data_IF_221881166243
#
_entry.id   IF_221881166243
#
_cell.length_a   1.000
_cell.length_b   1.000
_cell.length_c   1.000
_cell.angle_alpha   90.00
_cell.angle_beta   90.00
_cell.angle_gamma   90.00
#
_symmetry.space_group_name_H-M   'P 1'
#
loop_
_entity.id
_entity.type
_entity.pdbx_description
1 polymer ?
#
# COMPACT_ATOMS: atom_id res chain seq x y z
N UNK A 1 -12.48 6.33 2.37
CA UNK A 1 -12.75 6.47 1.24
C UNK A 1 -14.11 5.74 0.45
N UNK A 2 -14.50 6.43 0.30
CA UNK A 2 -15.50 5.58 -0.32
C UNK A 2 -15.65 4.26 -1.35
N UNK A 3 -16.66 2.77 -1.06
CA UNK A 3 -16.22 1.76 -1.86
C UNK A 3 -16.40 1.72 -3.02
N UNK A 4 -17.43 3.11 -3.47
CA UNK A 4 -16.93 2.44 -5.62
C UNK A 4 -16.16 3.71 -5.42
N UNK A 5 -15.42 4.34 -4.97
CA UNK A 5 -14.54 5.63 -5.41
C UNK A 5 -13.61 4.46 -5.17
N UNK A 6 -13.13 3.97 -4.48
CA UNK A 6 -11.67 2.90 -4.16
C UNK A 6 -11.60 2.28 -5.40
N UNK A 7 -12.83 1.61 -5.98
CA UNK A 7 -13.10 0.47 -7.45
C UNK A 7 -12.26 0.93 -8.73
N UNK A 8 -13.55 2.31 -8.49
CA UNK A 8 -12.62 3.35 -9.24
C UNK A 8 -11.43 3.93 -9.78
N UNK A 9 -10.88 4.40 -8.63
CA UNK A 9 -9.43 4.38 -8.47
C UNK A 9 -8.26 3.32 -9.13
N UNK A 10 -9.24 1.62 -8.52
CA UNK A 10 -8.21 0.39 -8.85
C UNK A 10 -8.37 0.93 -10.31
N UNK A 11 -9.44 0.34 -11.16
CA UNK A 11 -9.61 0.16 -12.26
C UNK A 11 -8.79 0.91 -13.20
N UNK A 12 -8.86 2.69 -12.60
CA UNK A 12 -8.30 3.06 -13.78
C UNK A 12 -6.74 3.16 -13.53
N UNK A 13 -6.40 2.71 -12.35
CA UNK A 13 -4.96 2.13 -12.23
C UNK A 13 -4.42 1.10 -12.69
N UNK A 14 -5.34 0.47 -13.47
CA UNK A 14 -5.09 -1.12 -13.16
C UNK A 14 -4.92 -0.81 -15.71
N UNK A 15 -5.85 0.05 -16.03
CA UNK A 15 -5.79 -0.12 -17.19
C UNK A 15 -4.32 0.68 -17.79
N UNK A 16 -3.89 1.29 -16.41
CA UNK A 16 -2.24 1.98 -17.17
C UNK A 16 -1.36 1.34 -16.92
N UNK A 17 -1.29 -0.54 -16.82
CA UNK A 17 -0.52 -1.31 -15.62
C UNK A 17 -0.79 -2.18 -17.17
N UNK A 18 -1.95 -2.44 -17.56
CA UNK A 18 -2.60 -3.83 -17.75
C UNK A 18 -3.08 -3.94 -19.12
N UNK A 19 -3.15 -4.68 -20.14
CA UNK A 19 -4.08 -4.71 -20.59
C UNK A 19 -5.59 -5.82 -20.79
N UNK A 20 -5.41 -6.38 -20.08
CA UNK A 20 -7.14 -7.44 -19.50
C UNK A 20 -7.74 -6.53 -18.62
N UNK A 21 -8.49 -7.08 -19.01
CA UNK A 21 -9.56 -6.91 -17.07
C UNK A 21 -9.34 -6.46 -16.15
N UNK A 22 -9.74 -6.02 -15.40
CA UNK A 22 -9.25 -5.82 -13.73
C UNK A 22 -10.31 -7.48 -13.09
N UNK A 23 -9.07 -7.87 -12.51
CA UNK A 23 -9.75 -9.23 -11.26
C UNK A 23 -11.38 -8.59 -10.57
N UNK A 24 -12.13 -9.62 -10.75
CA UNK A 24 -13.57 -9.72 -10.44
C UNK A 24 -14.02 -9.84 -8.60
N UNK A 25 -12.70 -10.85 -7.87
CA UNK A 25 -12.20 -10.89 -6.78
C UNK A 25 -11.69 -9.92 -5.86
N UNK A 26 -12.83 -9.06 -5.39
CA UNK A 26 -12.08 -8.26 -4.36
C UNK A 26 -10.41 -8.74 -3.58
N UNK A 27 -10.22 -9.47 -3.57
CA UNK A 27 -8.85 -9.91 -2.59
C UNK A 27 -7.88 -10.15 -3.72
N UNK A 28 -8.10 -10.40 -4.66
CA UNK A 28 -7.43 -10.11 -5.79
C UNK A 28 -6.65 -8.85 -6.85
N UNK A 29 -7.35 -7.92 -6.25
CA UNK A 29 -7.47 -6.52 -6.81
C UNK A 29 -6.16 -5.81 -6.00
N UNK A 30 -5.35 -6.02 -6.88
CA UNK A 30 -4.00 -6.04 -5.96
C UNK A 30 -3.02 -5.23 -7.03
N UNK A 31 -2.35 -4.44 -7.12
CA UNK A 31 -1.56 -3.38 -8.17
C UNK A 31 -0.06 -3.27 -7.75
N UNK A 32 0.24 -4.63 -9.12
CA UNK A 32 1.72 -5.25 -9.31
C UNK A 32 2.79 -3.83 -9.43
N UNK A 33 2.98 -3.13 -9.03
CA UNK A 33 4.10 -2.10 -10.15
C UNK A 33 5.24 -2.38 -10.41
N UNK A 34 5.90 -3.67 -9.74
CA UNK A 34 7.25 -4.18 -10.45
C UNK A 34 7.78 -4.27 -11.22
N UNK A 35 6.61 -4.19 -12.46
CA UNK A 35 6.93 -4.36 -14.21
C UNK A 35 6.56 -2.60 -14.71
N UNK A 36 6.26 -1.81 -14.06
CA UNK A 36 6.14 -0.46 -14.48
C UNK A 36 7.34 0.06 -14.62
N UNK A 37 7.30 1.26 -15.32
CA UNK A 37 8.41 2.62 -15.04
C UNK A 37 8.14 3.91 -14.34
N UNK A 38 8.64 4.51 -13.89
CA UNK A 38 8.57 6.17 -12.95
C UNK A 38 7.44 6.62 -13.49
N UNK A 39 7.21 6.73 -14.90
CA UNK A 39 6.20 7.52 -15.74
C UNK A 39 5.10 6.69 -15.54
N UNK A 40 4.59 5.49 -15.86
CA UNK A 40 3.53 4.37 -15.06
C UNK A 40 3.10 4.75 -13.55
N UNK A 41 4.14 4.83 -12.87
CA UNK A 41 3.79 5.61 -10.91
C UNK A 41 3.54 6.75 -11.30
N UNK A 42 3.68 7.38 -11.61
CA UNK A 42 3.24 9.12 -11.79
C UNK A 42 1.98 8.70 -12.43
N UNK A 43 1.70 8.43 -13.77
CA UNK A 43 -0.03 8.76 -14.11
C UNK A 43 -0.86 7.75 -13.33
N UNK A 44 -0.21 7.04 -12.49
CA UNK A 44 -0.73 6.35 -11.63
C UNK A 44 -1.29 7.36 -10.01
N UNK A 45 0.10 7.63 -9.84
CA UNK A 45 -0.35 8.92 -8.31
C UNK A 45 -1.39 10.34 -9.02
N UNK A 46 -1.25 10.63 -10.11
CA UNK A 46 -1.51 11.59 -11.21
C UNK A 46 -3.22 11.17 -10.71
N UNK A 47 -3.78 10.22 -11.42
CA UNK A 47 -5.60 9.67 -11.60
C UNK A 47 -6.03 9.17 -9.90
N UNK A 48 -4.98 8.82 -8.87
CA UNK A 48 -5.36 8.79 -7.81
C UNK A 48 -5.82 9.86 -7.16
N UNK A 49 -4.91 11.24 -6.99
CA UNK A 49 -4.86 12.54 -6.43
C UNK A 49 -6.54 12.89 -7.40
N UNK A 50 -6.24 13.15 -8.90
CA UNK A 50 -7.38 13.99 -9.15
C UNK A 50 -9.01 13.51 -9.03
N UNK A 51 -8.94 12.25 -8.84
CA UNK A 51 -10.11 11.26 -8.36
C UNK A 51 -10.65 11.28 -7.10
N UNK A 52 -9.61 11.36 -5.69
CA UNK A 52 -9.89 11.48 -4.37
C UNK A 52 -9.95 14.00 -4.77
N UNK A 53 -9.18 14.75 -5.31
CA UNK A 53 -9.38 16.30 -5.38
C UNK A 53 -11.35 16.25 -5.72
N UNK A 54 -11.26 15.12 -6.60
CA UNK A 54 -12.70 15.40 -7.47
C UNK A 54 -13.87 15.13 -6.30
N UNK A 55 -13.99 13.97 -5.47
CA UNK A 55 -14.14 13.53 -4.75
C UNK A 55 -14.27 14.33 -3.28
N UNK A 56 -13.92 15.57 -3.32
CA UNK A 56 -13.43 16.46 -2.20
C UNK A 56 -12.66 15.80 -1.04
N UNK A 57 -11.70 14.89 -1.16
CA UNK A 57 -10.94 14.41 -0.43
C UNK A 57 -9.74 15.06 -0.61
N UNK A 58 -9.49 15.72 0.37
CA UNK A 58 -7.90 16.80 0.49
C UNK A 58 -6.65 15.80 1.17
N UNK A 59 -7.84 15.00 2.25
CA UNK A 59 -6.54 14.33 2.72
C UNK A 59 -6.79 13.16 3.47
N UNK A 60 -5.80 12.14 3.20
CA UNK A 60 -6.00 10.90 3.49
C UNK A 60 -4.80 10.54 4.64
N UNK A 61 -5.37 9.53 5.71
CA UNK A 61 -4.50 9.79 6.89
C UNK A 61 -4.83 7.95 7.02
N UNK A 62 -3.56 7.22 6.93
CA UNK A 62 -3.44 5.91 7.02
C UNK A 62 -3.58 5.50 8.60
N UNK A 63 -4.35 4.50 8.61
CA UNK A 63 -6.08 4.05 9.97
C UNK A 63 -5.67 2.87 10.27
N UNK A 64 -4.65 1.98 9.48
CA UNK A 64 -4.43 0.39 9.03
C UNK A 64 -2.71 0.42 10.32
N UNK A 65 -2.65 -0.60 11.14
CA UNK A 65 -1.64 -0.82 11.36
C UNK A 65 -1.06 -1.64 10.15
N UNK A 66 0.44 -1.74 10.33
CA UNK A 66 1.18 -2.59 9.50
C UNK A 66 0.57 -4.42 10.01
N UNK A 67 0.24 -5.19 8.21
CA UNK A 67 0.31 -6.03 8.37
C UNK A 67 1.12 -6.83 8.71
N UNK A 68 0.70 -8.20 9.76
CA UNK A 68 1.74 -9.02 9.68
C UNK A 68 2.32 -9.64 8.70
N UNK A 69 4.17 -9.85 8.61
CA UNK A 69 4.33 -10.90 7.78
C UNK A 69 3.75 -11.99 7.24
N UNK A 70 3.20 -11.93 5.80
CA UNK A 70 2.64 -12.86 5.45
C UNK A 70 3.25 -14.52 4.81
N UNK A 71 4.76 -14.39 4.60
CA UNK A 71 5.84 -14.88 4.29
C UNK A 71 6.71 -15.18 5.59
N UNK A 72 6.78 -16.58 6.10
CA UNK A 72 8.00 -16.98 6.81
C UNK A 72 9.43 -16.42 6.02
N UNK A 73 9.96 -16.12 6.99
CA UNK A 73 11.93 -15.66 6.25
C UNK A 73 12.42 -16.81 6.24
N UNK A 74 13.18 -17.08 5.34
CA UNK A 74 14.14 -18.36 5.04
C UNK A 74 14.85 -18.49 6.06
N UNK A 75 15.14 -19.81 6.44
CA UNK A 75 16.76 -20.05 7.59
C UNK A 75 17.75 -19.57 7.73
N UNK A 76 18.16 -19.02 6.72
CA UNK A 76 19.54 -17.84 6.37
C UNK A 76 19.29 -16.31 6.39
N UNK A 77 17.85 -16.52 6.59
CA UNK A 77 17.73 -14.95 7.04
C UNK A 77 17.27 -14.10 8.34
N UNK A 78 17.35 -15.65 9.13
CA UNK A 78 16.74 -15.41 10.60
C UNK A 78 18.34 -15.20 11.30
N UNK A 79 19.37 -15.29 11.07
CA UNK A 79 20.79 -14.75 12.00
C UNK A 79 20.86 -13.54 11.19
N UNK A 80 20.52 -13.06 10.50
CA UNK A 80 20.25 -11.31 9.42
C UNK A 80 19.29 -10.86 10.64
N UNK A 81 18.43 -11.31 10.66
CA UNK A 81 17.12 -10.72 11.51
C UNK A 81 17.53 -10.10 12.71
N UNK A 82 17.83 -11.68 14.09
CA UNK A 82 18.59 -11.36 15.05
C UNK A 82 19.68 -10.80 14.99
N UNK A 83 20.59 -10.61 14.49
CA UNK A 83 21.47 -9.65 14.40
C UNK A 83 21.30 -7.93 14.10
N UNK A 84 20.11 -8.04 13.29
CA UNK A 84 19.72 -6.41 13.08
C UNK A 84 18.96 -5.94 14.26
N UNK A 85 18.33 -7.05 14.98
CA UNK A 85 17.51 -6.74 15.96
C UNK A 85 18.14 -6.67 17.28
N UNK A 86 19.81 -6.65 17.29
CA UNK A 86 20.38 -6.34 18.13
C UNK A 86 21.38 -4.78 17.82
N UNK A 87 21.46 -4.68 16.50
CA UNK A 87 21.78 -3.21 16.38
C UNK A 87 21.09 -2.36 16.38
N UNK A 88 19.86 -2.31 16.32
CA UNK A 88 18.86 -1.37 16.24
C UNK A 88 17.74 -1.89 17.04
N UNK A 89 17.73 -1.93 18.58
CA UNK A 89 16.99 -2.15 19.94
C UNK A 89 15.91 -1.49 19.70
N UNK A 90 15.98 -0.31 19.50
CA UNK A 90 14.57 0.88 19.33
C UNK A 90 13.65 0.56 18.31
N UNK A 91 12.56 0.25 19.09
CA UNK A 91 11.41 0.19 17.72
C UNK A 91 11.91 1.35 16.26
N UNK A 92 11.80 0.98 15.45
CA UNK A 92 11.83 1.99 13.96
C UNK A 92 11.21 2.70 14.77
N UNK A 93 11.27 4.31 14.19
CA UNK A 93 10.82 5.57 14.39
C UNK A 93 9.75 5.39 13.01
N UNK A 94 8.23 4.98 13.23
CA UNK A 94 7.21 5.10 12.73
C UNK A 94 7.42 4.70 11.76
N UNK A 95 6.21 3.85 11.51
CA UNK A 95 5.13 3.87 10.31
C UNK A 95 3.74 3.04 10.69
N UNK A 96 3.82 3.35 12.33
CA UNK A 96 2.40 2.87 12.68
C UNK A 96 1.23 4.44 13.06
N UNK A 97 0.07 4.28 12.67
CA UNK A 97 -0.05 5.66 13.19
C UNK A 97 -0.84 5.45 14.94
N UNK A 98 -0.22 6.86 15.43
CA UNK A 98 -0.50 6.95 16.73
C UNK A 98 -1.81 6.08 17.81
N UNK A 99 -1.88 5.47 18.49
CA UNK A 99 -2.54 4.80 19.04
C UNK A 99 -3.70 5.73 19.69
N UNK A 100 -4.91 6.09 19.61
CA UNK A 100 -5.45 7.60 20.49
C UNK A 100 -5.30 6.98 21.98
N UNK A 101 -5.43 8.08 22.65
CA UNK A 101 -5.60 7.88 24.01
C UNK A 101 -6.46 7.30 24.91
N UNK A 102 -5.95 6.49 25.27
CA UNK A 102 -7.44 5.82 26.34
C UNK A 102 -7.61 6.36 27.24
N UNK A 103 -8.88 7.19 27.56
CA UNK A 103 -9.75 7.17 28.65
C UNK A 103 -10.79 6.59 28.99
#
# INVERSE_FOLDING_TARGET
>A
VPSELRATIFDRCWALIHTEAPPTDPRTRVLDLRGGTELTLEACLSTIRTLLTDAGIRTLTWDHPVSPPTHESTPAAKPLIDRLGQLYPDPPEIVDPEKPPSG
#
